data_IF_958042976261
#
_entry.id   IF_958042976261
#
_cell.length_a   1.000
_cell.length_b   1.000
_cell.length_c   1.000
_cell.angle_alpha   90.00
_cell.angle_beta   90.00
_cell.angle_gamma   90.00
#
_symmetry.space_group_name_H-M   'P 1'
#
loop_
_entity.id
_entity.type
_entity.pdbx_description
1 polymer ?
#
# COMPACT_ATOMS: atom_id res chain seq x y z
N UNK A 1 -4.69 -14.86 -19.37
CA UNK A 1 -4.47 -15.40 -20.37
C UNK A 1 -3.29 -13.90 -21.11
N UNK A 2 -1.73 -14.34 -21.19
CA UNK A 2 -1.04 -13.06 -21.74
C UNK A 2 0.18 -14.34 -22.63
N UNK A 3 -0.64 -13.65 -24.35
CA UNK A 3 0.38 -14.09 -25.00
C UNK A 3 1.53 -13.33 -24.63
N UNK A 4 2.88 -14.28 -24.83
CA UNK A 4 4.04 -13.54 -24.76
C UNK A 4 4.08 -13.63 -26.15
N UNK A 5 4.28 -12.23 -26.57
CA UNK A 5 4.63 -11.88 -28.25
C UNK A 5 6.33 -12.01 -28.25
N UNK A 6 6.50 -13.17 -28.37
CA UNK A 6 8.15 -13.12 -28.78
C UNK A 6 8.55 -12.44 -30.07
N UNK A 7 8.47 -11.39 -30.44
CA UNK A 7 8.87 -10.47 -31.36
C UNK A 7 10.09 -10.39 -31.21
N UNK A 8 10.95 -11.29 -32.70
CA UNK A 8 12.39 -11.16 -32.09
C UNK A 8 13.36 -10.37 -32.44
N UNK A 9 14.77 -10.79 -31.90
CA UNK A 9 15.30 -9.76 -32.03
C UNK A 9 15.92 -9.44 -33.25
N UNK A 10 15.71 -10.00 -34.37
CA UNK A 10 15.84 -9.85 -35.65
C UNK A 10 15.28 -8.40 -36.00
N UNK A 11 13.62 -7.79 -35.37
CA UNK A 11 13.02 -6.81 -36.37
C UNK A 11 13.50 -5.56 -35.23
N UNK A 12 13.79 -5.89 -34.19
CA UNK A 12 14.39 -4.62 -33.22
C UNK A 12 16.05 -4.39 -33.67
N UNK A 13 16.89 -5.42 -33.89
CA UNK A 13 17.86 -4.69 -34.79
C UNK A 13 17.83 -3.73 -35.96
N UNK A 14 17.02 -4.34 -36.73
CA UNK A 14 16.60 -3.64 -38.02
C UNK A 14 16.04 -2.33 -38.53
N UNK A 15 15.58 -2.19 -37.27
CA UNK A 15 15.07 -0.73 -36.44
C UNK A 15 16.09 0.09 -36.12
N UNK A 16 16.80 -0.60 -35.28
CA UNK A 16 18.07 0.25 -35.01
C UNK A 16 19.31 0.65 -35.97
N UNK A 17 19.16 -0.39 -37.10
CA UNK A 17 19.96 0.28 -38.19
C UNK A 17 19.85 0.99 -39.09
N UNK A 18 18.39 1.56 -38.97
CA UNK A 18 17.83 2.68 -39.70
C UNK A 18 17.84 4.25 -38.72
N UNK A 19 18.27 4.48 -37.81
CA UNK A 19 18.60 5.17 -37.00
C UNK A 19 19.74 5.93 -37.00
N UNK A 20 20.36 6.83 -36.64
CA UNK A 20 21.61 8.15 -36.98
C UNK A 20 23.13 7.51 -36.23
N UNK A 21 23.98 7.33 -36.54
CA UNK A 21 25.16 6.96 -35.03
C UNK A 21 25.10 7.57 -33.88
N UNK A 22 25.20 6.74 -33.49
CA UNK A 22 25.37 7.17 -31.98
C UNK A 22 24.18 7.06 -31.03
N UNK A 23 23.08 6.25 -31.90
CA UNK A 23 21.93 5.78 -31.02
C UNK A 23 22.30 4.99 -30.03
N UNK A 24 21.86 5.19 -29.01
CA UNK A 24 22.52 4.24 -27.63
C UNK A 24 21.06 3.70 -26.72
N UNK A 25 20.87 2.25 -27.16
CA UNK A 25 19.59 1.72 -25.77
C UNK A 25 19.81 1.74 -24.54
N UNK A 26 19.10 2.15 -23.84
CA UNK A 26 19.71 2.10 -22.81
C UNK A 26 18.63 1.43 -21.52
N UNK A 27 18.99 0.57 -20.85
CA UNK A 27 18.05 -0.33 -20.00
C UNK A 27 17.87 0.67 -18.08
N UNK A 28 17.22 1.45 -18.26
CA UNK A 28 17.11 1.79 -16.82
C UNK A 28 16.13 0.92 -16.02
N UNK A 29 16.38 0.71 -14.74
CA UNK A 29 15.60 -0.25 -13.42
C UNK A 29 15.57 0.99 -12.84
N UNK A 30 14.47 0.55 -11.89
CA UNK A 30 13.93 1.41 -10.77
C UNK A 30 14.30 0.77 -9.80
N UNK A 31 15.09 0.68 -8.23
CA UNK A 31 15.55 0.36 -7.71
C UNK A 31 14.99 1.22 -6.12
N UNK A 32 14.41 0.49 -5.21
CA UNK A 32 13.91 0.67 -3.71
C UNK A 32 15.76 1.02 -3.28
N UNK A 33 15.99 2.60 -2.60
CA UNK A 33 17.36 2.77 -1.95
C UNK A 33 16.70 1.86 -0.65
N UNK A 34 17.52 1.13 -0.39
CA UNK A 34 18.14 0.54 1.11
C UNK A 34 18.63 1.52 2.11
N UNK A 35 18.92 1.86 3.36
CA UNK A 35 19.56 2.67 4.28
C UNK A 35 21.28 2.22 3.78
N UNK A 36 21.95 2.73 2.54
CA UNK A 36 23.38 2.71 2.41
C UNK A 36 23.93 3.52 0.99
N UNK A 37 25.17 3.62 1.07
CA UNK A 37 25.48 4.84 -0.25
C UNK A 37 26.11 3.95 -1.61
N UNK A 38 26.27 3.65 -2.36
CA UNK A 38 26.67 3.49 -3.72
C UNK A 38 26.39 2.48 -4.21
N UNK A 39 26.19 2.69 -5.56
CA UNK A 39 25.69 1.86 -6.86
C UNK A 39 26.68 0.95 -7.07
N UNK A 40 26.15 -0.40 -6.30
CA UNK A 40 26.92 -1.67 -7.06
C UNK A 40 28.06 -1.48 -8.41
N UNK A 41 29.06 -1.90 -7.69
CA UNK A 41 29.92 -2.24 -8.90
C UNK A 41 29.45 -2.63 -10.57
N UNK A 42 29.80 -2.05 -11.35
CA UNK A 42 29.07 -2.14 -12.76
C UNK A 42 27.65 -1.02 -12.94
N UNK A 43 26.93 -0.77 -12.29
CA UNK A 43 26.10 0.28 -12.14
C UNK A 43 26.35 1.48 -11.81
N UNK A 44 25.27 2.49 -12.82
CA UNK A 44 25.48 3.72 -13.01
C UNK A 44 24.03 4.47 -12.72
N UNK A 45 24.13 5.40 -11.82
CA UNK A 45 22.52 5.92 -11.37
C UNK A 45 22.40 6.98 -12.17
N UNK A 46 21.46 6.87 -12.57
CA UNK A 46 21.43 7.44 -14.18
C UNK A 46 20.40 9.16 -13.11
N UNK A 47 19.52 8.93 -12.39
CA UNK A 47 18.89 9.79 -11.42
C UNK A 47 18.79 8.84 -9.98
N UNK A 48 18.44 9.86 -8.49
CA UNK A 48 17.85 9.79 -7.70
C UNK A 48 16.49 10.24 -7.49
N UNK A 49 15.94 9.28 -7.31
CA UNK A 49 14.67 9.45 -7.47
C UNK A 49 13.40 10.17 -6.26
N UNK A 50 12.80 10.66 -6.21
CA UNK A 50 11.99 10.79 -4.73
C UNK A 50 11.15 9.45 -4.52
N UNK A 51 10.79 9.58 -2.68
CA UNK A 51 10.17 8.62 -1.78
C UNK A 51 11.53 7.19 -2.10
N UNK A 52 12.82 7.61 -2.13
CA UNK A 52 13.90 6.51 -1.49
C UNK A 52 14.08 5.59 -2.47
N UNK A 53 13.59 6.11 -3.97
CA UNK A 53 14.23 5.33 -5.39
C UNK A 53 15.26 5.72 -6.32
N UNK A 54 16.22 4.56 -7.11
CA UNK A 54 16.91 5.48 -8.02
C UNK A 54 17.00 4.92 -9.07
N UNK A 55 17.20 5.48 -10.63
CA UNK A 55 17.29 5.08 -11.70
C UNK A 55 18.48 4.92 -12.09
N UNK A 56 18.66 3.22 -11.86
CA UNK A 56 20.11 2.66 -12.45
C UNK A 56 20.10 2.04 -13.74
N UNK A 57 21.40 2.36 -14.10
CA UNK A 57 21.70 1.41 -15.42
C UNK A 57 22.86 0.56 -15.02
N UNK A 58 22.49 -0.90 -16.02
CA UNK A 58 23.49 -2.14 -15.35
C UNK A 58 22.71 -3.39 -14.64
N UNK A 59 23.51 -4.51 -14.69
CA UNK A 59 22.82 -5.74 -14.16
C UNK A 59 22.57 -5.09 -12.93
N UNK A 60 21.02 -5.52 -12.62
CA UNK A 60 20.44 -5.45 -11.22
C UNK A 60 21.20 -6.56 -10.03
N UNK A 61 21.43 -6.39 -9.16
CA UNK A 61 22.12 -7.40 -8.03
C UNK A 61 20.87 -8.12 -7.75
N UNK A 62 20.79 -9.64 -7.08
CA UNK A 62 19.38 -9.85 -7.01
C UNK A 62 19.37 -9.90 -5.20
N UNK A 63 20.11 -9.00 -4.82
CA UNK A 63 19.14 -8.75 -3.74
C UNK A 63 18.46 -7.49 -3.27
N UNK A 64 18.59 -6.77 -4.92
CA UNK A 64 18.15 -5.42 -4.34
C UNK A 64 16.86 -5.40 -5.04
N UNK A 65 15.90 -4.93 -3.98
CA UNK A 65 14.31 -4.76 -4.29
C UNK A 65 13.92 -3.76 -5.33
N UNK A 66 13.25 -3.98 -6.95
CA UNK A 66 12.86 -3.69 -7.80
C UNK A 66 11.69 -2.70 -7.05
N UNK A 67 11.06 -1.39 -7.55
CA UNK A 67 10.44 -0.96 -7.30
C UNK A 67 8.87 -1.37 -7.84
N UNK A 68 8.05 -1.32 -8.15
CA UNK A 68 6.91 -1.31 -8.49
C UNK A 68 6.89 -0.95 -9.52
N UNK A 69 7.61 -0.12 -10.56
CA UNK A 69 7.32 0.57 -11.46
C UNK A 69 8.65 -0.05 -12.75
N UNK A 70 9.28 -0.99 -12.29
CA UNK A 70 10.17 -1.89 -13.26
C UNK A 70 11.02 -1.41 -13.42
N UNK A 71 10.63 -1.20 -15.28
CA UNK A 71 11.83 -0.87 -15.60
C UNK A 71 11.67 -0.16 -17.01
N UNK A 72 12.10 0.75 -17.28
CA UNK A 72 12.36 1.26 -18.62
C UNK A 72 13.89 1.24 -19.63
N UNK A 73 13.28 1.20 -20.94
CA UNK A 73 14.14 1.49 -22.33
C UNK A 73 14.19 2.37 -22.46
N UNK A 74 15.06 3.36 -22.50
CA UNK A 74 14.98 4.41 -23.18
C UNK A 74 15.96 4.22 -24.54
N UNK A 75 15.97 4.54 -25.46
CA UNK A 75 16.50 5.12 -26.75
C UNK A 75 17.21 6.58 -27.08
N UNK A 76 18.18 6.58 -26.66
CA UNK A 76 18.75 7.98 -27.37
C UNK A 76 19.09 8.47 -28.70
N UNK A 77 19.12 9.32 -29.57
CA UNK A 77 19.13 9.50 -30.70
C UNK A 77 19.37 10.66 -30.97
N UNK A 78 20.91 11.07 -31.11
CA UNK A 78 22.01 12.23 -30.88
C UNK A 78 21.32 13.16 -32.22
N UNK A 79 20.78 14.12 -32.15
CA UNK A 79 20.13 15.32 -33.85
C UNK A 79 21.72 15.30 -33.79
N UNK A 80 21.73 15.36 -34.85
CA UNK A 80 23.14 16.19 -35.88
C UNK A 80 22.99 17.90 -35.81
N UNK A 81 23.31 18.39 -35.40
CA UNK A 81 23.75 19.71 -35.58
C UNK A 81 23.88 20.65 -36.83
N UNK A 82 24.68 19.99 -37.62
CA UNK A 82 24.77 20.03 -38.83
C UNK A 82 23.64 20.38 -39.98
N UNK A 83 23.02 19.32 -39.57
CA UNK A 83 21.69 19.27 -40.43
C UNK A 83 20.36 19.87 -39.80
N UNK A 84 20.74 21.19 -41.00
CA UNK A 84 19.66 22.14 -41.02
C UNK A 84 18.26 22.22 -40.85
N UNK A 85 17.86 20.79 -40.65
CA UNK A 85 16.50 20.70 -40.66
C UNK A 85 15.87 20.75 -39.30
N UNK A 86 14.13 20.80 -39.21
CA UNK A 86 13.54 21.06 -38.10
C UNK A 86 13.77 19.64 -37.81
N UNK A 87 13.58 19.17 -36.18
CA UNK A 87 13.63 18.58 -36.18
C UNK A 87 11.84 17.07 -36.30
N UNK A 88 10.98 18.13 -36.61
CA UNK A 88 9.88 17.72 -36.61
C UNK A 88 10.11 16.66 -38.40
N UNK A 89 11.29 16.83 -39.34
CA UNK A 89 11.36 16.37 -40.19
C UNK A 89 12.02 15.47 -40.39
N UNK A 90 12.67 15.19 -39.00
CA UNK A 90 14.04 13.92 -38.97
C UNK A 90 13.59 12.71 -39.92
N UNK A 91 14.40 11.70 -40.42
CA UNK A 91 13.97 10.42 -41.02
C UNK A 91 13.87 9.31 -39.76
N UNK A 92 14.70 10.14 -38.54
CA UNK A 92 14.82 8.95 -37.81
C UNK A 92 13.30 8.80 -36.84
N UNK A 93 12.28 9.93 -36.88
CA UNK A 93 11.08 9.68 -36.14
C UNK A 93 10.14 8.29 -36.71
N UNK A 94 10.35 8.03 -37.84
CA UNK A 94 9.59 6.52 -38.20
C UNK A 94 9.73 5.30 -37.51
N UNK A 95 11.47 5.07 -37.39
CA UNK A 95 12.32 4.12 -36.70
C UNK A 95 11.58 3.98 -35.03
N UNK A 96 12.00 5.37 -34.27
CA UNK A 96 12.04 5.52 -33.79
C UNK A 96 10.47 5.05 -32.77
N UNK A 97 9.38 5.70 -33.57
CA UNK A 97 7.86 5.31 -33.20
C UNK A 97 7.74 3.64 -33.24
N UNK A 98 8.12 3.40 -34.82
CA UNK A 98 8.12 1.71 -34.24
C UNK A 98 8.57 1.18 -33.62
N UNK A 99 9.91 1.55 -32.87
CA UNK A 99 10.33 0.76 -31.76
C UNK A 99 10.08 0.80 -30.55
N UNK A 100 9.14 2.40 -30.24
CA UNK A 100 8.61 2.33 -29.09
C UNK A 100 6.98 1.47 -29.16
N UNK A 101 6.24 1.33 -30.13
CA UNK A 101 4.96 0.64 -30.95
C UNK A 101 5.54 -0.96 -30.39
N UNK A 102 6.43 -1.91 -30.60
CA UNK A 102 7.25 -2.65 -30.63
C UNK A 102 6.89 -3.52 -29.11
N UNK A 103 6.83 -2.47 -28.16
CA UNK A 103 6.70 -3.09 -26.49
C UNK A 103 5.62 -3.24 -26.23
N UNK A 104 4.70 -2.00 -26.71
CA UNK A 104 3.44 -1.58 -26.26
C UNK A 104 2.19 -2.39 -26.50
N UNK A 105 2.90 -3.59 -27.77
CA UNK A 105 1.61 -4.22 -28.42
C UNK A 105 0.37 -4.17 -28.61
N UNK A 106 0.10 -2.50 -29.10
CA UNK A 106 -0.52 -1.99 -29.65
C UNK A 106 -0.32 -0.48 -30.22
N UNK A 107 -0.63 -0.20 -31.49
CA UNK A 107 0.14 0.77 -32.37
C UNK A 107 -0.45 2.09 -31.61
N UNK A 108 -1.55 2.17 -30.97
CA UNK A 108 -2.32 3.35 -30.56
C UNK A 108 -1.30 3.56 -29.25
N UNK A 109 -0.46 3.22 -28.53
CA UNK A 109 0.30 3.49 -27.19
C UNK A 109 1.70 4.41 -27.43
N UNK A 110 1.90 4.74 -28.81
CA UNK A 110 2.93 5.65 -28.95
C UNK A 110 2.54 7.16 -29.09
N UNK A 111 2.85 7.85 -28.32
CA UNK A 111 2.99 9.42 -28.05
C UNK A 111 3.73 10.20 -28.37
N UNK A 112 3.91 10.98 -29.61
CA UNK A 112 4.58 11.77 -30.56
C UNK A 112 4.75 13.31 -29.36
N UNK A 113 5.73 13.40 -28.68
CA UNK A 113 6.02 15.20 -28.64
C UNK A 113 6.82 15.61 -29.00
N UNK A 114 6.90 17.38 -29.01
CA UNK A 114 7.75 18.14 -29.90
C UNK A 114 7.37 19.00 -29.26
N UNK A 115 9.12 19.41 -28.90
CA UNK A 115 10.13 20.75 -28.40
C UNK A 115 10.94 21.67 -29.32
N UNK A 116 11.33 22.21 -28.46
CA UNK A 116 12.48 23.52 -29.40
C UNK A 116 13.61 22.18 -29.43
N UNK A 117 13.79 21.98 -30.44
CA UNK A 117 15.51 20.79 -30.86
C UNK A 117 15.27 19.39 -29.75
N UNK A 118 13.87 19.47 -29.77
CA UNK A 118 13.98 18.10 -29.19
C UNK A 118 12.94 17.24 -29.34
N UNK A 119 12.57 15.72 -29.99
CA UNK A 119 11.52 15.18 -29.70
C UNK A 119 11.40 13.94 -29.31
N UNK A 120 10.23 13.28 -28.84
CA UNK A 120 10.16 12.37 -27.49
C UNK A 120 8.37 11.85 -28.32
N UNK A 121 9.18 10.49 -28.42
CA UNK A 121 8.19 8.87 -28.60
C UNK A 121 8.38 8.09 -27.52
N UNK A 122 6.88 8.66 -26.97
CA UNK A 122 6.83 7.44 -25.37
C UNK A 122 6.07 6.20 -25.32
N UNK A 123 5.94 5.33 -24.93
CA UNK A 123 4.86 4.26 -24.68
C UNK A 123 5.18 4.01 -23.36
N UNK A 124 3.95 2.97 -22.49
CA UNK A 124 4.18 2.24 -21.64
C UNK A 124 5.83 1.25 -21.53
N UNK A 125 6.65 1.82 -20.70
CA UNK A 125 7.98 1.11 -20.47
C UNK A 125 8.88 1.35 -21.78
N UNK A 126 8.76 1.98 -22.61
CA UNK A 126 9.65 2.30 -23.45
C UNK A 126 9.95 3.69 -24.12
N UNK A 127 10.73 4.31 -24.00
CA UNK A 127 10.52 5.86 -24.77
C UNK A 127 12.17 6.45 -25.34
N UNK A 128 12.03 7.21 -26.51
CA UNK A 128 12.71 7.32 -27.41
C UNK A 128 12.94 8.82 -27.29
N UNK A 129 14.09 9.20 -27.54
CA UNK A 129 14.62 10.67 -27.63
C UNK A 129 15.51 11.03 -28.64
N UNK A 130 15.15 12.34 -29.29
CA UNK A 130 15.60 12.55 -30.32
C UNK A 130 15.91 13.93 -30.10
N UNK A 131 17.46 14.39 -29.62
CA UNK A 131 17.54 15.75 -28.78
C UNK A 131 18.99 15.98 -29.48
N UNK A 132 19.68 17.30 -29.51
CA UNK A 132 21.20 17.54 -29.33
C UNK A 132 22.46 16.66 -28.73
N UNK A 133 23.18 16.33 -28.59
CA UNK A 133 24.27 15.29 -27.81
C UNK A 133 24.29 16.09 -25.80
N UNK A 134 23.94 17.18 -26.00
CA UNK A 134 24.29 18.01 -25.08
C UNK A 134 22.89 17.96 -23.82
N UNK A 135 21.88 17.53 -24.49
CA UNK A 135 20.82 17.81 -24.03
C UNK A 135 20.24 16.35 -23.78
N UNK A 136 20.89 14.93 -24.18
CA UNK A 136 20.08 13.76 -24.17
C UNK A 136 20.10 13.34 -22.80
N UNK A 137 21.13 13.77 -21.94
CA UNK A 137 21.55 13.24 -20.33
C UNK A 137 20.31 14.06 -19.43
N UNK A 138 20.22 15.21 -19.49
CA UNK A 138 19.17 16.02 -18.82
C UNK A 138 17.56 15.44 -19.36
N UNK A 139 17.29 15.14 -20.25
CA UNK A 139 16.16 14.51 -20.90
C UNK A 139 15.93 13.37 -20.49
N UNK A 140 16.96 12.45 -20.41
CA UNK A 140 16.69 10.88 -19.66
C UNK A 140 16.90 11.00 -18.49
N UNK A 141 16.58 11.80 -17.78
CA UNK A 141 16.86 12.07 -16.34
C UNK A 141 15.31 12.46 -16.28
N UNK A 142 14.70 13.73 -16.74
CA UNK A 142 13.56 13.84 -17.00
C UNK A 142 12.53 12.90 -17.41
N UNK A 143 12.63 11.84 -18.17
CA UNK A 143 11.67 10.91 -18.79
C UNK A 143 11.72 9.85 -17.46
N UNK A 144 12.78 9.06 -17.08
CA UNK A 144 13.34 8.30 -15.87
C UNK A 144 12.28 8.81 -14.57
N UNK A 145 12.16 10.08 -14.71
CA UNK A 145 11.49 10.27 -13.41
C UNK A 145 10.20 10.08 -13.67
N UNK A 146 9.90 11.06 -14.47
CA UNK A 146 8.41 11.39 -14.90
C UNK A 146 7.83 9.65 -15.08
N UNK A 147 8.69 8.97 -15.64
CA UNK A 147 8.13 7.34 -15.92
C UNK A 147 8.20 6.13 -14.62
N UNK A 148 9.34 6.79 -13.98
CA UNK A 148 8.94 5.89 -12.48
C UNK A 148 7.61 6.30 -11.76
N UNK A 149 6.70 7.67 -11.61
CA UNK A 149 5.97 8.00 -11.38
C UNK A 149 4.65 7.45 -12.01
N UNK A 150 4.68 7.44 -12.99
CA UNK A 150 3.61 6.98 -13.94
C UNK A 150 3.36 5.42 -13.84
N UNK A 151 4.53 4.52 -13.74
CA UNK A 151 4.44 3.59 -13.64
C UNK A 151 4.01 2.81 -12.07
N UNK A 152 4.62 3.39 -11.02
CA UNK A 152 3.69 3.51 -9.57
C UNK A 152 2.42 3.55 -10.07
N UNK A 153 1.72 4.51 -10.08
CA UNK A 153 0.43 5.05 -10.67
C UNK A 153 -0.39 3.63 -11.23
N UNK A 154 0.18 3.18 -12.66
CA UNK A 154 -0.16 1.67 -13.41
C UNK A 154 -0.11 0.54 -12.56
N UNK A 155 1.08 0.19 -11.52
CA UNK A 155 0.88 -0.73 -10.59
C UNK A 155 -0.25 -0.58 -9.50
N UNK A 156 -0.70 0.20 -8.73
CA UNK A 156 -1.66 0.67 -8.16
C UNK A 156 -3.01 0.62 -8.72
N UNK A 157 -3.35 0.80 -9.75
CA UNK A 157 -4.26 0.55 -10.58
C UNK A 157 -4.72 -0.99 -10.95
N UNK A 158 -3.09 -1.41 -11.00
CA UNK A 158 -3.73 -2.78 -11.54
C UNK A 158 -3.69 -3.40 -10.18
N UNK A 159 -3.28 -3.14 -9.23
CA UNK A 159 -3.24 -3.81 -8.23
C UNK A 159 -4.53 -3.92 -7.52
N UNK A 160 -5.04 -2.87 -7.40
CA UNK A 160 -6.57 -2.52 -7.66
C UNK A 160 -7.45 -3.20 -7.95
N UNK A 161 -7.56 -3.10 -9.70
CA UNK A 161 -8.02 -4.03 -10.48
C UNK A 161 -8.09 -5.35 -9.92
N UNK A 162 -7.50 -5.33 -9.67
CA UNK A 162 -7.38 -6.92 -8.90
C UNK A 162 -7.76 -7.84 -8.14
N UNK A 163 -8.43 -6.64 -7.30
CA UNK A 163 -8.62 -7.04 -5.62
C UNK A 163 -10.39 -6.56 -6.14
N UNK A 164 -10.90 -5.99 -7.05
CA UNK A 164 -12.42 -5.69 -7.23
C UNK A 164 -13.16 -6.91 -6.66
N UNK A 165 -13.02 -8.23 -7.31
CA UNK A 165 -13.71 -9.30 -7.01
C UNK A 165 -13.44 -9.66 -5.82
N UNK A 166 -12.89 -9.41 -5.04
CA UNK A 166 -12.39 -9.81 -3.25
C UNK A 166 -13.27 -9.31 -2.81
N UNK A 167 -13.75 -7.36 -2.77
CA UNK A 167 -14.51 -6.40 -2.61
C UNK A 167 -15.65 -6.54 -2.90
N UNK A 168 -16.30 -7.23 -3.73
CA UNK A 168 -17.91 -7.50 -4.31
C UNK A 168 -18.07 -8.87 -3.51
N UNK A 169 -16.98 -9.86 -2.90
CA UNK A 169 -17.42 -10.98 -2.60
C UNK A 169 -17.36 -10.66 -0.68
N UNK A 170 -17.01 -9.63 -0.21
CA UNK A 170 -16.65 -8.88 1.03
C UNK A 170 -18.13 -7.92 1.14
N UNK A 171 -18.42 -7.66 0.86
CA UNK A 171 -19.41 -6.80 0.75
C UNK A 171 -20.24 -7.00 1.06
N UNK A 172 -21.15 -8.42 1.36
CA UNK A 172 -22.55 -8.48 1.92
C UNK A 172 -21.92 -8.76 3.47
N UNK A 173 -20.88 -9.03 4.07
CA UNK A 173 -20.51 -8.98 4.88
C UNK A 173 -20.35 -7.49 5.97
N UNK A 174 -20.55 -6.55 4.98
CA UNK A 174 -20.58 -5.02 5.69
C UNK A 174 -22.11 -4.52 6.40
N UNK A 175 -22.80 -5.60 6.07
CA UNK A 175 -24.43 -5.56 6.16
C UNK A 175 -24.44 -6.23 7.27
N UNK A 176 -23.98 -7.74 7.20
CA UNK A 176 -24.28 -8.81 8.14
C UNK A 176 -23.41 -9.72 8.39
N UNK A 177 -22.78 -9.82 9.73
CA UNK A 177 -21.87 -10.31 9.97
C UNK A 177 -22.43 -11.92 10.89
N UNK A 178 -22.02 -12.69 10.59
CA UNK A 178 -22.63 -14.25 11.05
C UNK A 178 -21.44 -15.08 11.97
N UNK A 179 -22.31 -15.95 12.47
CA UNK A 179 -20.80 -17.02 13.00
C UNK A 179 -20.25 -17.74 11.88
N UNK A 180 -20.48 -17.95 10.97
CA UNK A 180 -20.02 -18.54 9.84
C UNK A 180 -18.87 -17.91 9.17
N UNK A 181 -19.10 -16.82 9.17
CA UNK A 181 -17.88 -16.05 9.04
C UNK A 181 -16.64 -15.55 9.91
N UNK A 182 -16.93 -15.85 11.26
CA UNK A 182 -15.62 -15.36 11.91
C UNK A 182 -14.96 -15.97 11.93
N UNK A 183 -14.36 -17.43 10.91
CA UNK A 183 -13.27 -17.66 10.44
C UNK A 183 -12.69 -16.45 9.68
N UNK A 184 -13.24 -15.57 8.72
CA UNK A 184 -12.74 -14.92 7.79
C UNK A 184 -12.39 -13.34 8.26
N UNK A 185 -12.56 -13.14 9.54
CA UNK A 185 -12.22 -12.01 9.88
C UNK A 185 -10.59 -11.76 9.43
N UNK A 186 -9.95 -12.78 10.15
CA UNK A 186 -8.13 -12.57 10.12
C UNK A 186 -8.21 -12.04 8.16
N UNK A 187 -8.90 -12.72 7.61
CA UNK A 187 -8.55 -12.38 6.01
C UNK A 187 -8.93 -11.07 5.79
N UNK A 188 -10.13 -10.87 6.24
CA UNK A 188 -10.66 -9.11 6.28
C UNK A 188 -9.53 -8.19 6.56
N UNK A 189 -9.07 -8.69 7.88
CA UNK A 189 -8.12 -7.52 8.60
C UNK A 189 -6.85 -7.14 7.54
N UNK A 190 -6.01 -8.73 6.90
CA UNK A 190 -5.45 -8.76 6.29
C UNK A 190 -5.54 -8.10 4.79
N UNK A 191 -6.89 -8.04 4.29
CA UNK A 191 -7.31 -7.38 3.13
C UNK A 191 -7.44 -5.66 3.00
N UNK A 192 -8.08 -5.48 4.46
CA UNK A 192 -8.15 -3.54 5.01
C UNK A 192 -6.25 -3.33 4.98
N UNK A 193 -5.78 -4.48 5.43
CA UNK A 193 -4.37 -3.64 5.42
C UNK A 193 -3.51 -3.47 3.98
N UNK A 194 -3.83 -4.83 3.12
CA UNK A 194 -2.85 -4.28 1.93
C UNK A 194 -3.70 -3.25 1.41
N UNK A 195 -5.37 -2.74 1.36
CA UNK A 195 -5.80 -1.61 1.02
C UNK A 195 -5.09 -0.28 1.67
N UNK A 196 -4.99 -0.22 2.58
CA UNK A 196 -4.21 0.97 3.20
C UNK A 196 -2.80 1.24 3.04
N UNK A 197 -2.47 -0.30 2.69
CA UNK A 197 -0.53 -0.17 2.49
C UNK A 197 -0.66 0.85 0.91
N UNK A 198 -1.85 -0.05 -0.10
CA UNK A 198 -2.05 1.18 -1.65
C UNK A 198 -2.55 2.53 -1.26
N UNK A 199 -3.29 2.83 -0.11
CA UNK A 199 -3.48 4.35 -0.21
C UNK A 199 -2.23 4.65 0.51
N UNK A 200 -1.01 4.19 1.40
CA UNK A 200 0.04 5.36 1.37
C UNK A 200 0.75 5.12 0.52
N UNK A 201 1.06 3.90 -0.48
CA UNK A 201 1.52 4.68 -1.66
C UNK A 201 1.14 5.68 -2.36
N UNK A 202 -0.30 5.69 -2.94
CA UNK A 202 -0.68 6.59 -3.47
C UNK A 202 -0.46 8.13 -3.02
N UNK A 203 -0.72 8.36 -1.42
CA UNK A 203 -0.77 9.48 -1.06
C UNK A 203 0.85 9.95 -0.95
N UNK A 204 2.23 9.20 -1.34
CA UNK A 204 3.88 9.25 -0.83
C UNK A 204 3.55 10.49 -2.51
N UNK A 205 2.97 9.54 -3.59
CA UNK A 205 3.08 10.19 -5.00
C UNK A 205 2.22 11.37 -5.22
N UNK A 206 1.20 12.06 -4.01
CA UNK A 206 0.35 12.79 -4.23
C UNK A 206 1.08 14.53 -4.65
N UNK A 207 2.67 14.29 -3.45
CA UNK A 207 3.18 15.46 -3.81
C UNK A 207 3.84 15.85 -5.10
N UNK A 208 4.02 14.78 -5.51
CA UNK A 208 4.98 14.80 -6.85
C UNK A 208 4.24 14.72 -8.45
N UNK A 209 2.77 14.01 -8.11
CA UNK A 209 1.79 14.24 -8.81
C UNK A 209 1.74 15.59 -9.38
N UNK A 210 0.60 16.26 -8.19
CA UNK A 210 0.11 17.14 -7.81
C UNK A 210 1.23 18.60 -7.65
N UNK A 211 2.40 18.26 -8.22
CA UNK A 211 3.47 19.41 -7.72
C UNK A 211 3.02 20.41 -9.46
N UNK A 212 3.04 21.61 -8.42
CA UNK A 212 3.35 23.03 -9.50
C UNK A 212 4.23 23.62 -10.25
N UNK A 213 4.07 23.75 -11.41
CA UNK A 213 5.07 23.96 -12.48
C UNK A 213 6.09 24.70 -11.83
N UNK A 214 7.61 24.44 -12.50
CA UNK A 214 8.72 25.08 -11.95
C UNK A 214 9.31 26.46 -12.89
N UNK A 215 8.94 27.39 -12.11
CA UNK A 215 9.78 29.03 -12.69
C UNK A 215 11.22 29.05 -12.60
N UNK A 216 12.01 29.43 -13.83
CA UNK A 216 11.37 29.75 -15.05
C UNK A 216 11.21 27.99 -15.80
N UNK A 217 10.79 27.99 -16.72
CA UNK A 217 10.50 26.64 -17.21
C UNK A 217 11.78 26.12 -18.38
N UNK A 218 12.44 25.00 -17.63
CA UNK A 218 13.76 24.42 -18.30
C UNK A 218 12.98 23.47 -19.36
N UNK A 219 13.77 23.14 -20.92
CA UNK A 219 13.65 21.79 -21.41
C UNK A 219 13.02 20.52 -20.93
N UNK A 220 13.80 20.02 -19.80
CA UNK A 220 13.50 19.13 -18.99
C UNK A 220 12.56 19.31 -18.48
N UNK A 221 11.69 20.12 -17.98
CA UNK A 221 10.80 20.37 -17.13
C UNK A 221 9.68 20.62 -18.07
N UNK A 222 9.77 21.31 -19.26
CA UNK A 222 8.57 20.78 -19.98
C UNK A 222 8.53 20.05 -20.61
N UNK A 223 9.16 19.03 -20.67
CA UNK A 223 9.22 17.36 -21.10
C UNK A 223 8.51 16.78 -20.43
N UNK A 224 8.72 16.56 -18.70
CA UNK A 224 8.16 16.24 -17.53
C UNK A 224 6.65 17.03 -17.61
N UNK A 225 6.69 17.68 -17.77
CA UNK A 225 4.91 18.51 -17.70
C UNK A 225 4.33 17.96 -19.09
N UNK A 226 4.42 17.92 -19.99
CA UNK A 226 3.88 17.65 -21.14
C UNK A 226 3.64 15.78 -21.05
N UNK A 227 4.73 15.27 -20.53
CA UNK A 227 4.54 13.78 -20.12
C UNK A 227 3.11 13.78 -19.00
N UNK A 228 3.25 14.83 -18.01
CA UNK A 228 2.52 14.06 -17.03
C UNK A 228 0.98 14.74 -17.53
N UNK A 229 0.98 15.95 -18.29
CA UNK A 229 -0.48 15.76 -18.79
C UNK A 229 -0.93 14.90 -20.11
N UNK A 230 -0.09 14.47 -20.97
CA UNK A 230 -0.29 13.28 -21.44
C UNK A 230 -0.85 12.15 -21.17
N UNK A 231 -0.30 11.56 -19.85
CA UNK A 231 -0.28 10.31 -18.91
C UNK A 231 -1.80 10.89 -17.97
N UNK A 232 -2.44 11.79 -17.71
CA UNK A 232 -3.50 12.41 -17.16
C UNK A 232 -2.87 11.83 -15.65
N UNK A 233 -1.76 12.00 -15.15
CA UNK A 233 -1.48 11.39 -13.92
C UNK A 233 -1.98 11.70 -13.15
N UNK A 234 -2.37 13.34 -12.98
CA UNK A 234 -3.34 13.51 -11.88
C UNK A 234 -4.58 13.02 -11.94
N UNK A 235 -5.04 13.44 -12.85
CA UNK A 235 -7.02 12.69 -13.17
C UNK A 235 -7.17 11.11 -12.86
N UNK A 236 -5.76 10.29 -13.00
CA UNK A 236 -5.94 8.67 -12.42
C UNK A 236 -5.55 8.97 -11.36
N UNK A 237 -4.58 9.99 -10.62
CA UNK A 237 -4.18 9.93 -9.03
C UNK A 237 -6.03 10.21 -8.64
N UNK A 238 -6.40 11.34 -8.99
CA UNK A 238 -7.84 11.34 -8.25
C UNK A 238 -8.76 10.44 -8.84
N UNK A 239 -9.25 9.55 -9.16
CA UNK A 239 -9.87 8.70 -9.76
C UNK A 239 -9.72 7.18 -8.73
N UNK A 240 -7.52 6.85 -8.83
CA UNK A 240 -7.40 5.64 -7.71
C UNK A 240 -7.95 6.29 -6.32
N UNK A 241 -7.85 7.59 -6.09
CA UNK A 241 -8.42 8.40 -4.31
C UNK A 241 -9.37 7.50 -4.50
N UNK A 242 -10.76 8.14 -5.02
CA UNK A 242 -11.75 7.63 -5.06
C UNK A 242 -12.33 5.87 -5.09
N UNK A 243 -11.41 5.66 -5.78
CA UNK A 243 -11.55 3.77 -5.65
C UNK A 243 -11.50 3.29 -4.23
N UNK A 244 -10.53 3.84 -3.57
CA UNK A 244 -9.50 3.68 -2.57
C UNK A 244 -10.54 4.13 -1.91
N UNK A 245 -10.97 4.91 -1.62
CA UNK A 245 -12.05 5.34 -0.64
C UNK A 245 -13.06 4.42 -0.36
N UNK A 246 -13.76 4.39 -1.87
CA UNK A 246 -14.65 2.89 -1.65
C UNK A 246 -14.29 1.28 -1.00
N UNK A 247 -13.43 0.94 -1.31
CA UNK A 247 -12.28 0.25 -0.29
C UNK A 247 -12.41 0.13 0.97
N UNK A 248 -12.07 1.47 1.68
CA UNK A 248 -11.64 1.69 3.00
C UNK A 248 -12.99 1.67 3.53
N UNK A 249 -13.99 2.47 2.73
CA UNK A 249 -15.59 2.40 3.39
C UNK A 249 -16.08 0.95 3.53
N UNK A 250 -16.06 -0.02 2.88
CA UNK A 250 -16.33 -1.45 2.80
C UNK A 250 -16.00 -2.05 3.99
N UNK A 251 -14.30 -1.85 4.02
CA UNK A 251 -13.40 -2.47 4.95
C UNK A 251 -13.58 -2.44 6.54
N UNK A 252 -14.42 -0.99 6.48
CA UNK A 252 -14.60 -0.19 8.21
C UNK A 252 -15.83 -0.59 8.28
N UNK A 253 -16.42 -0.89 7.19
CA UNK A 253 -17.98 -1.39 7.99
C UNK A 253 -18.02 -3.18 7.95
N UNK A 254 -17.14 -3.38 7.31
CA UNK A 254 -17.05 -5.22 7.77
C UNK A 254 -16.24 -5.59 9.04
N UNK A 255 -15.16 -4.41 9.39
CA UNK A 255 -14.44 -4.16 10.52
C UNK A 255 -15.39 -4.03 12.00
N UNK A 256 -16.42 -3.17 11.63
CA UNK A 256 -17.11 -2.81 12.73
C UNK A 256 -18.14 -3.62 13.09
N UNK A 257 -18.72 -4.33 12.27
CA UNK A 257 -20.12 -5.57 12.02
C UNK A 257 -19.30 -6.51 12.85
N UNK A 258 -17.87 -7.15 12.44
CA UNK A 258 -17.39 -8.22 13.21
C UNK A 258 -16.94 -7.74 14.74
N UNK A 259 -16.76 -6.45 14.72
CA UNK A 259 -16.77 -6.12 16.24
C UNK A 259 -17.70 -6.23 17.17
N UNK A 260 -18.84 -5.76 16.47
CA UNK A 260 -20.27 -5.65 17.23
C UNK A 260 -20.70 -7.21 17.15
N UNK A 261 -20.40 -8.48 16.36
CA UNK A 261 -21.08 -9.82 16.42
C UNK A 261 -19.71 -9.88 17.84
N UNK A 262 -18.30 -10.02 17.94
CA UNK A 262 -17.73 -10.63 18.79
C UNK A 262 -17.71 -10.29 20.03
N UNK A 263 -18.23 -9.04 20.23
CA UNK A 263 -18.85 -8.20 21.64
C UNK A 263 -20.35 -8.84 21.91
N UNK A 264 -20.85 -8.91 21.19
CA UNK A 264 -22.15 -9.24 21.68
C UNK A 264 -22.20 -11.08 21.95
N UNK A 265 -21.09 -11.51 21.34
CA UNK A 265 -20.94 -13.24 21.62
C UNK A 265 -20.20 -13.33 23.18
N UNK A 266 -19.45 -12.21 23.36
CA UNK A 266 -18.50 -12.48 24.16
C UNK A 266 -19.52 -11.95 25.42
N UNK A 267 -20.61 -11.11 25.56
CA UNK A 267 -21.36 -10.57 26.12
C UNK A 267 -22.54 -11.70 26.64
N UNK A 268 -22.74 -12.49 25.45
CA UNK A 268 -23.84 -14.11 25.91
C UNK A 268 -22.80 -14.35 26.46
N UNK A 269 -21.90 -14.62 26.39
CA UNK A 269 -20.80 -15.95 27.13
C UNK A 269 -21.03 -15.62 28.57
N UNK A 270 -20.14 -14.21 28.60
CA UNK A 270 -20.46 -14.12 29.98
C UNK A 270 -21.87 -14.36 31.02
N UNK A 271 -22.67 -13.89 30.30
CA UNK A 271 -23.78 -13.77 30.90
C UNK A 271 -24.08 -15.55 31.12
N UNK A 272 -23.77 -16.52 30.45
CA UNK A 272 -24.10 -17.49 30.32
C UNK A 272 -23.65 -17.93 31.99
N UNK A 273 -22.32 -17.33 31.87
CA UNK A 273 -21.10 -17.93 32.81
C UNK A 273 -21.99 -17.49 34.02
N UNK A 274 -22.48 -16.13 34.25
CA UNK A 274 -22.88 -15.71 35.71
C UNK A 274 -24.66 -16.85 36.10
N UNK A 275 -25.27 -16.91 34.76
CA UNK A 275 -26.19 -17.42 34.91
C UNK A 275 -25.58 -18.82 35.54
N UNK A 276 -25.25 -20.14 35.55
CA UNK A 276 -24.72 -21.22 35.59
C UNK A 276 -23.95 -21.00 37.06
N UNK A 277 -22.94 -19.55 37.34
CA UNK A 277 -22.64 -19.67 39.02
C UNK A 277 -23.95 -18.97 40.08
N UNK A 278 -24.66 -18.55 39.80
CA UNK A 278 -25.87 -18.47 40.43
C UNK A 278 -26.55 -19.57 40.52
N UNK A 279 -26.78 -20.54 39.61
CA UNK A 279 -27.82 -21.38 39.78
C UNK A 279 -27.02 -22.43 40.26
N UNK A 280 -25.31 -22.93 40.24
CA UNK A 280 -24.54 -23.41 41.52
C UNK A 280 -24.52 -23.31 43.06
N UNK A 281 -24.49 -21.81 43.20
CA UNK A 281 -24.64 -21.15 44.49
C UNK A 281 -25.78 -21.46 45.16
N UNK A 282 -27.25 -21.53 44.24
CA UNK A 282 -28.77 -21.61 44.47
C UNK A 282 -28.77 -23.23 45.45
N UNK A 283 -28.08 -23.87 44.43
CA UNK A 283 -27.68 -25.27 44.62
C UNK A 283 -27.02 -25.87 46.22
N UNK A 284 -25.70 -25.06 45.99
CA UNK A 284 -25.20 -25.08 47.37
C UNK A 284 -25.89 -24.78 48.72
N UNK A 285 -26.43 -23.63 48.15
CA UNK A 285 -27.16 -23.03 49.22
C UNK A 285 -28.82 -23.97 49.72
N UNK A 286 -29.05 -24.67 48.77
CA UNK A 286 -30.13 -25.64 48.49
C UNK A 286 -29.64 -27.28 49.88
N UNK A 287 -28.25 -27.12 49.33
CA UNK A 287 -27.90 -28.05 49.95
C UNK A 287 -27.63 -28.47 51.33
N UNK A 288 -27.10 -26.92 52.05
CA UNK A 288 -27.31 -26.47 53.46
C UNK A 288 -28.39 -26.75 54.07
N UNK A 289 -29.45 -25.56 53.52
CA UNK A 289 -31.10 -25.74 54.09
C UNK A 289 -31.41 -27.27 54.27
N UNK A 290 -30.76 -28.56 53.57
CA UNK A 290 -31.62 -29.40 52.96
C UNK A 290 -30.42 -30.77 54.19
N UNK A 291 -29.05 -30.62 54.04
CA UNK A 291 -28.37 -30.96 55.06
C UNK A 291 -28.88 -30.70 56.60
N UNK A 292 -28.73 -29.00 56.94
CA UNK A 292 -29.32 -28.42 58.54
C UNK A 292 -30.64 -29.02 58.87
N UNK A 293 -31.28 -29.75 57.99
CA UNK A 293 -32.56 -30.44 58.49
C UNK A 293 -32.37 -31.92 59.13
N UNK A 294 -31.20 -32.49 59.02
CA UNK A 294 -31.26 -33.18 60.37
C UNK A 294 -32.02 -33.53 61.73
N UNK A 295 -32.78 -34.09 61.59
CA UNK A 295 -33.03 -34.30 63.18
C UNK A 295 -32.59 -34.24 63.86
N UNK A 296 -31.91 -33.39 64.98
CA UNK A 296 -31.17 -33.74 66.48
C UNK A 296 -32.42 -34.47 66.83
N UNK A 297 -31.90 -35.58 66.87
CA UNK A 297 -32.99 -37.01 67.93
C UNK A 297 -32.17 -35.88 69.12
N UNK A 298 -33.40 -35.36 69.78
CA UNK A 298 -33.02 -34.94 71.71
C UNK A 298 -33.21 -36.08 72.60
N UNK A 299 -31.94 -36.08 72.94
CA UNK A 299 -31.91 -36.37 74.06
C UNK A 299 -31.99 -35.57 75.34
N UNK A 300 -32.58 -35.50 76.16
CA UNK A 300 -32.86 -34.86 77.23
C UNK A 300 -31.98 -35.47 78.10
N UNK A 301 -31.08 -34.50 79.01
CA UNK A 301 -30.95 -34.76 80.15
C UNK A 301 -30.58 -33.15 80.94
N UNK A 302 -31.00 -33.37 82.34
CA UNK A 302 -31.69 -31.98 83.28
C UNK A 302 -30.59 -32.03 84.23
N UNK A 303 -30.46 -30.41 84.20
CA UNK A 303 -29.34 -30.39 85.78
C UNK A 303 -28.42 -30.24 86.27
N UNK A 304 -27.84 -29.26 86.32
CA UNK A 304 -27.75 -28.56 88.05
C UNK A 304 -26.81 -27.08 87.72
N UNK A 305 -27.36 -26.19 87.87
CA UNK A 305 -27.04 -24.92 88.36
C UNK A 305 -25.61 -24.86 89.52
N UNK A 306 -24.80 -23.78 89.57
CA UNK A 306 -24.41 -23.02 90.56
C UNK A 306 -23.84 -21.90 90.20
N UNK A 307 -24.18 -20.79 89.72
CA UNK A 307 -23.49 -19.35 90.69
C UNK A 307 -22.22 -19.23 90.64
N UNK A 308 -21.68 -17.98 89.99
CA UNK A 308 -20.54 -16.92 90.57
C UNK A 308 -20.57 -15.95 89.81
N UNK A 309 -21.49 -14.83 90.50
CA UNK A 309 -20.26 -12.84 90.10
C UNK A 309 -19.09 -13.08 90.61
N UNK A 310 -17.96 -11.80 90.60
CA UNK A 310 -18.50 -10.20 89.56
C UNK A 310 -16.91 -10.13 88.74
N UNK A 311 -17.70 -9.18 88.04
CA UNK A 311 -16.88 -7.92 87.40
C UNK A 311 -15.73 -7.44 88.13
N UNK A 312 -14.42 -6.57 87.58
CA UNK A 312 -14.81 -5.49 85.87
C UNK A 312 -13.47 -5.29 85.73
N UNK A 313 -13.21 -4.32 84.63
CA UNK A 313 -12.05 -2.95 84.50
C UNK A 313 -12.02 -2.95 82.91
N UNK A 314 -12.51 -2.08 82.33
CA UNK A 314 -11.91 -0.67 81.96
C UNK A 314 -11.29 -0.59 80.37
N UNK A 315 -11.49 0.55 79.69
CA UNK A 315 -10.04 0.81 78.72
C UNK A 315 -10.99 0.57 77.05
N UNK A 316 -10.94 0.82 76.11
CA UNK A 316 -10.80 2.38 75.73
C UNK A 316 -10.69 2.64 74.48
N UNK A 317 -11.62 3.51 73.80
CA UNK A 317 -11.65 3.87 72.67
C UNK A 317 -10.25 4.52 71.64
N UNK A 318 -9.88 5.16 70.90
CA UNK A 318 -10.29 4.54 69.36
C UNK A 318 -9.18 5.33 68.88
N UNK A 319 -9.41 6.11 67.46
CA UNK A 319 -9.60 6.40 66.00
C UNK A 319 -9.23 5.88 65.01
N UNK A 320 -9.31 6.45 63.80
CA UNK A 320 -8.61 7.01 62.53
C UNK A 320 -7.63 6.25 62.01
N UNK A 321 -7.76 6.03 60.44
CA UNK A 321 -7.90 6.88 59.81
C UNK A 321 -7.32 6.20 57.79
N UNK A 322 -8.68 6.95 56.93
CA UNK A 322 -8.13 7.28 55.95
C UNK A 322 -7.53 6.77 54.64
N UNK A 323 -8.01 7.02 53.55
CA UNK A 323 -7.79 7.12 52.22
C UNK A 323 -6.39 6.82 51.71
N UNK A 324 -6.49 5.46 50.27
CA UNK A 324 -6.27 7.00 49.11
C UNK A 324 -6.24 6.01 47.68
N UNK A 325 -6.76 7.09 46.81
CA UNK A 325 -6.86 6.92 45.34
C UNK A 325 -5.50 6.44 44.61
N UNK A 326 -5.05 5.58 43.73
CA UNK A 326 -4.38 5.41 42.83
C UNK A 326 -5.22 4.71 41.35
N UNK A 327 -4.37 6.52 40.55
CA UNK A 327 -4.72 6.34 39.16
C UNK A 327 -3.22 6.03 38.52
N UNK A 328 -3.58 5.65 37.50
CA UNK A 328 -2.05 4.91 36.70
C UNK A 328 -2.04 4.20 35.51
N UNK A 329 -1.92 4.08 34.35
CA UNK A 329 -1.38 4.75 33.62
C UNK A 329 -2.17 4.70 32.31
#
# INVERSE_FOLDING_TARGET
MSASASSGPSSESALLSQLPRGTTPRQVTYLLKRSAPAAPAGQTVLAELPLGACAVEGPVAPDQKIAAAGTLTLLLVPLDAAASAAPADSPALAPMRSWVELAAGSPAACQLMTFQNAQLCWGPGRCAILATADRLEPLAVAVAEVTYFEAELRSIESDLAAKWPQLEADMPLAFEFQEASVPTRKVLRSRFQEVLLLRARLARLGAHVNAPHKHPPTLATQISERLRERTQMAHRYEFIDEELSVFEEVYEMCGQRASDFMLTRSGNILEWIIIILLAAQILMSGFEILSSHTPTTTSSSTLTNSNRVPAPAIEAEPPASETTTTSGQ
#
